data_IF_734016173289
#
_entry.id   IF_734016173289
#
_cell.length_a   1.000
_cell.length_b   1.000
_cell.length_c   1.000
_cell.angle_alpha   90.00
_cell.angle_beta   90.00
_cell.angle_gamma   90.00
#
_symmetry.space_group_name_H-M   'P 1'
#
loop_
_entity.id
_entity.type
_entity.pdbx_description
1 polymer ?
#
# COMPACT_ATOMS: atom_id res chain seq x y z
N UNK A 1 -39.97 42.77 12.25
CA UNK A 1 -39.15 41.86 12.74
C UNK A 1 -38.21 40.00 11.90
N UNK A 2 -37.18 40.30 11.96
CA UNK A 2 -37.05 39.05 10.76
C UNK A 2 -36.98 37.99 11.57
N UNK A 3 -38.13 36.90 11.32
CA UNK A 3 -37.91 35.44 11.36
C UNK A 3 -36.71 34.65 10.90
N UNK A 4 -35.67 34.13 11.81
CA UNK A 4 -34.81 33.12 11.40
C UNK A 4 -35.59 31.91 11.55
N UNK A 5 -35.60 31.33 10.13
CA UNK A 5 -36.15 29.84 9.86
C UNK A 5 -34.68 28.81 10.15
N UNK A 6 -34.70 28.00 11.26
CA UNK A 6 -33.75 27.67 11.68
C UNK A 6 -34.24 25.96 11.17
N UNK A 7 -33.09 25.64 10.10
CA UNK A 7 -33.62 24.07 9.02
C UNK A 7 -32.72 23.46 9.65
N UNK A 8 -33.53 22.06 10.63
CA UNK A 8 -32.85 21.49 11.44
C UNK A 8 -33.19 19.69 10.30
N UNK A 9 -31.40 19.16 9.83
CA UNK A 9 -31.49 18.47 8.67
C UNK A 9 -31.40 16.66 9.96
N UNK A 10 -32.25 16.04 9.73
CA UNK A 10 -32.14 14.77 10.64
C UNK A 10 -31.47 13.98 9.67
N UNK A 11 -29.90 13.93 10.44
CA UNK A 11 -29.41 12.67 9.72
C UNK A 11 -29.97 11.50 10.37
N UNK A 12 -30.20 10.65 9.69
CA UNK A 12 -30.56 9.31 9.80
C UNK A 12 -29.44 8.23 9.78
N UNK A 13 -28.68 8.19 10.46
CA UNK A 13 -27.75 6.93 10.33
C UNK A 13 -28.49 5.76 10.81
N UNK A 14 -28.70 5.10 9.48
CA UNK A 14 -29.18 3.69 8.75
C UNK A 14 -27.53 2.83 9.16
N UNK A 15 -27.72 2.53 11.07
CA UNK A 15 -26.72 1.13 11.25
C UNK A 15 -26.88 0.07 9.91
N UNK A 16 -26.02 0.03 8.66
CA UNK A 16 -26.37 -1.03 8.05
C UNK A 16 -25.15 -2.05 8.73
N UNK A 17 -25.23 -3.30 9.53
CA UNK A 17 -24.39 -4.09 9.48
C UNK A 17 -24.33 -4.67 8.48
N UNK A 18 -23.30 -4.93 7.83
CA UNK A 18 -22.35 -5.35 7.04
C UNK A 18 -20.92 -5.56 7.85
N UNK A 19 -20.96 -6.26 9.05
CA UNK A 19 -19.59 -6.85 9.51
C UNK A 19 -19.65 -8.39 8.46
N UNK A 20 -18.67 -8.12 7.79
CA UNK A 20 -17.87 -8.82 7.21
C UNK A 20 -16.59 -9.21 7.60
N UNK A 21 -16.30 -10.17 8.60
CA UNK A 21 -15.11 -10.74 8.73
C UNK A 21 -13.99 -10.12 8.88
N UNK A 22 -13.32 -9.61 9.61
CA UNK A 22 -11.82 -9.46 10.57
C UNK A 22 -11.57 -10.86 11.31
N UNK A 23 -10.46 -12.48 10.35
CA UNK A 23 -10.48 -13.01 11.63
C UNK A 23 -9.47 -12.63 12.21
N UNK A 24 -9.15 -12.21 13.39
CA UNK A 24 -8.47 -11.56 14.01
C UNK A 24 -6.86 -13.18 14.24
N UNK A 25 -5.87 -12.51 13.73
CA UNK A 25 -4.57 -13.88 14.58
C UNK A 25 -3.85 -12.75 15.07
N UNK A 26 -3.96 -13.11 16.58
CA UNK A 26 -3.31 -11.27 17.86
C UNK A 26 -1.62 -11.82 17.62
N UNK A 27 -0.68 -11.16 17.62
CA UNK A 27 0.73 -11.43 17.93
C UNK A 27 1.10 -11.56 19.68
N UNK A 28 1.69 -12.44 19.51
CA UNK A 28 1.44 -12.87 21.53
C UNK A 28 3.03 -11.62 21.56
N UNK A 29 2.93 -10.69 22.31
CA UNK A 29 3.80 -9.77 22.52
C UNK A 29 4.89 -10.54 24.26
N UNK A 30 6.01 -11.03 23.74
CA UNK A 30 6.66 -11.06 24.82
C UNK A 30 7.46 -10.24 25.32
N UNK A 31 7.60 -9.51 26.31
CA UNK A 31 7.81 -8.44 26.71
C UNK A 31 9.34 -8.96 27.74
N UNK A 32 10.77 -8.50 27.18
CA UNK A 32 11.55 -8.20 28.12
C UNK A 32 12.35 -7.03 27.62
N UNK A 33 13.12 -6.58 29.16
CA UNK A 33 12.92 -4.97 28.77
C UNK A 33 14.79 -4.19 29.02
N UNK A 34 14.56 -2.94 28.54
CA UNK A 34 15.66 -2.24 28.18
C UNK A 34 17.07 -2.14 29.05
N UNK A 35 17.97 -2.47 28.88
CA UNK A 35 18.75 -1.81 29.67
C UNK A 35 19.43 -0.38 29.18
N UNK A 36 19.71 0.54 30.05
CA UNK A 36 20.60 1.99 29.79
C UNK A 36 22.20 1.35 29.90
N UNK A 37 23.02 2.30 28.72
CA UNK A 37 23.38 3.66 29.06
C UNK A 37 25.09 3.40 28.84
N UNK A 38 25.91 4.58 28.41
CA UNK A 38 25.79 5.86 27.85
C UNK A 38 26.23 6.69 27.05
N UNK A 39 25.66 8.07 27.40
CA UNK A 39 26.11 9.62 26.00
C UNK A 39 27.25 9.80 26.13
N UNK A 40 27.95 9.98 24.80
CA UNK A 40 29.68 10.67 24.75
C UNK A 40 29.18 11.89 23.41
N UNK A 41 29.93 12.73 23.81
CA UNK A 41 29.27 13.95 23.20
C UNK A 41 30.83 14.26 22.58
N UNK A 42 30.53 14.69 21.13
CA UNK A 42 31.19 15.10 20.22
C UNK A 42 30.58 15.91 19.63
N UNK A 43 31.88 17.22 19.37
CA UNK A 43 31.15 18.58 18.86
C UNK A 43 31.58 18.13 17.25
N UNK A 44 30.97 19.63 17.29
CA UNK A 44 30.24 20.49 15.76
C UNK A 44 31.36 20.67 14.86
N UNK A 45 31.75 20.69 13.58
CA UNK A 45 32.12 21.37 12.57
C UNK A 45 31.09 21.17 11.25
N UNK A 46 30.84 22.32 11.15
CA UNK A 46 30.05 22.27 9.85
C UNK A 46 30.97 22.32 7.95
N UNK A 47 30.52 21.54 7.35
CA UNK A 47 30.73 21.98 5.64
C UNK A 47 30.18 21.13 4.95
N UNK A 48 28.65 22.14 4.19
CA UNK A 48 28.27 22.08 3.15
C UNK A 48 29.04 20.92 1.90
N UNK A 49 28.48 20.19 1.55
CA UNK A 49 27.86 19.41 0.29
C UNK A 49 26.69 18.57 -0.12
N UNK A 50 25.82 19.29 0.03
CA UNK A 50 24.17 19.49 -0.21
C UNK A 50 24.25 19.18 -2.11
N UNK A 51 24.63 18.92 -2.65
CA UNK A 51 23.70 19.22 -4.48
C UNK A 51 24.40 17.57 -5.28
N UNK A 52 23.72 16.71 -5.88
CA UNK A 52 23.83 15.87 -6.78
C UNK A 52 23.16 14.35 -6.55
N UNK A 53 23.02 14.01 -5.31
CA UNK A 53 22.36 12.69 -5.30
C UNK A 53 20.65 12.42 -5.01
N UNK A 54 19.95 13.85 -5.10
CA UNK A 54 18.47 13.74 -5.22
C UNK A 54 17.74 14.52 -6.24
N UNK A 55 18.23 14.52 -7.77
CA UNK A 55 18.45 14.73 -9.24
C UNK A 55 17.44 13.74 -10.24
N UNK A 56 17.76 12.29 -9.49
CA UNK A 56 17.06 11.50 -10.70
C UNK A 56 15.43 10.65 -10.62
N UNK A 57 14.89 11.18 -9.16
CA UNK A 57 13.69 10.14 -8.72
C UNK A 57 12.16 11.49 -9.10
N UNK A 58 12.66 12.60 -9.77
CA UNK A 58 11.40 13.31 -10.06
C UNK A 58 11.23 13.19 -11.70
N UNK A 59 10.99 11.73 -12.24
CA UNK A 59 10.48 11.25 -13.92
C UNK A 59 8.95 11.63 -13.16
N UNK A 60 8.36 12.71 -14.00
CA UNK A 60 7.15 13.24 -13.76
C UNK A 60 6.33 11.93 -13.99
N UNK A 61 5.33 11.17 -13.41
CA UNK A 61 4.11 10.44 -13.30
C UNK A 61 3.19 11.39 -14.20
N UNK A 62 2.93 10.41 -15.27
CA UNK A 62 1.17 11.35 -16.06
C UNK A 62 0.59 11.55 -15.65
N UNK A 63 0.31 12.51 -16.23
CA UNK A 63 -1.07 13.02 -15.75
C UNK A 63 -2.57 12.09 -15.83
N UNK A 64 -2.46 11.46 -14.77
CA UNK A 64 -3.35 10.51 -14.76
C UNK A 64 -4.69 10.72 -13.59
N UNK A 65 -5.76 10.82 -14.57
CA UNK A 65 -6.72 10.91 -13.70
C UNK A 65 -7.84 9.70 -12.75
N UNK A 66 -7.00 9.74 -11.54
CA UNK A 66 -7.89 8.66 -10.47
C UNK A 66 -9.05 8.46 -10.69
N UNK A 67 -9.87 7.76 -10.94
CA UNK A 67 -11.06 7.09 -10.84
C UNK A 67 -11.41 5.87 -10.80
N UNK A 68 -12.67 5.10 -9.98
CA UNK A 68 -12.95 4.10 -9.79
C UNK A 68 -12.96 3.16 -11.10
N UNK A 69 -13.00 4.29 -12.56
CA UNK A 69 -13.41 3.65 -13.78
C UNK A 69 -12.23 3.54 -14.40
N UNK A 70 -11.14 4.14 -13.90
CA UNK A 70 -9.59 4.20 -14.40
C UNK A 70 -9.47 3.26 -13.50
N UNK A 71 -9.52 2.30 -12.66
CA UNK A 71 -8.58 1.62 -11.70
C UNK A 71 -7.94 0.29 -12.94
N UNK A 72 -8.85 0.10 -13.68
CA UNK A 72 -8.03 -1.39 -14.27
C UNK A 72 -8.12 -0.85 -15.95
N UNK A 73 -7.78 0.63 -16.22
CA UNK A 73 -7.95 1.31 -17.59
C UNK A 73 -6.59 0.85 -18.09
N UNK A 74 -5.82 -0.34 -18.50
CA UNK A 74 -4.78 -0.12 -19.47
C UNK A 74 -4.91 -0.88 -20.89
N UNK A 75 -4.31 -0.91 -22.15
CA UNK A 75 -4.58 -1.34 -23.12
C UNK A 75 -3.06 -2.23 -23.30
N UNK A 76 -2.17 -2.74 -22.28
CA UNK A 76 -1.12 -3.16 -22.27
C UNK A 76 -1.21 -4.78 -22.16
N UNK A 77 -0.64 -5.40 -23.18
CA UNK A 77 -0.44 -6.72 -23.29
C UNK A 77 -0.44 -7.53 -21.89
N UNK A 78 -1.38 -8.84 -22.03
CA UNK A 78 -0.73 -9.62 -20.49
C UNK A 78 0.79 -10.18 -21.00
N UNK A 79 1.21 -10.40 -19.65
CA UNK A 79 1.99 -10.69 -20.12
C UNK A 79 2.42 -12.49 -20.49
N UNK A 80 3.27 -13.09 -21.21
CA UNK A 80 3.46 -14.45 -22.25
C UNK A 80 3.35 -15.01 -20.87
N UNK A 81 2.71 -16.61 -20.97
CA UNK A 81 2.37 -17.23 -19.83
C UNK A 81 3.68 -18.02 -19.69
N UNK A 82 4.50 -18.38 -20.82
CA UNK A 82 5.73 -19.35 -20.32
C UNK A 82 6.96 -18.71 -20.07
N UNK A 83 7.20 -16.97 -20.30
CA UNK A 83 7.69 -16.11 -19.66
C UNK A 83 7.54 -15.71 -18.27
N UNK A 84 6.25 -15.66 -17.46
CA UNK A 84 5.73 -16.00 -16.45
C UNK A 84 5.87 -17.33 -15.84
N UNK A 85 5.80 -18.29 -16.19
CA UNK A 85 6.34 -19.32 -15.55
C UNK A 85 7.91 -19.67 -15.44
N UNK A 86 8.47 -19.40 -16.20
CA UNK A 86 10.22 -19.11 -16.75
C UNK A 86 10.70 -18.39 -15.05
N UNK A 87 9.83 -17.34 -15.02
CA UNK A 87 10.29 -16.04 -13.94
C UNK A 87 10.49 -16.60 -12.75
N UNK A 88 8.92 -17.19 -12.43
CA UNK A 88 8.66 -17.61 -11.07
C UNK A 88 9.49 -18.82 -10.49
N UNK A 89 9.81 -19.41 -11.41
CA UNK A 89 10.47 -20.99 -11.47
C UNK A 89 12.31 -20.64 -10.67
N UNK A 90 12.71 -19.62 -11.83
CA UNK A 90 13.62 -18.80 -11.42
C UNK A 90 13.91 -17.89 -9.89
N UNK A 91 13.06 -17.34 -9.76
CA UNK A 91 12.16 -16.69 -8.47
C UNK A 91 12.51 -17.39 -7.34
N UNK A 92 11.47 -18.40 -7.77
CA UNK A 92 11.06 -19.43 -6.10
C UNK A 92 12.59 -20.31 -6.07
N UNK A 93 13.59 -20.40 -7.09
CA UNK A 93 14.46 -21.29 -6.98
C UNK A 93 15.43 -21.23 -5.36
N UNK A 94 15.44 -21.97 -4.84
CA UNK A 94 15.99 -22.03 -3.52
C UNK A 94 15.39 -21.12 -2.28
N UNK A 95 14.32 -20.68 -2.36
CA UNK A 95 13.48 -20.35 -1.87
C UNK A 95 12.85 -21.25 -0.74
N UNK A 96 12.55 -20.89 0.39
CA UNK A 96 12.13 -21.66 1.31
C UNK A 96 10.49 -21.75 1.25
N UNK A 97 9.34 -23.07 1.46
CA UNK A 97 8.25 -22.87 1.22
C UNK A 97 7.59 -22.13 2.24
N UNK A 98 7.53 -21.75 3.14
CA UNK A 98 6.73 -21.27 4.08
C UNK A 98 7.30 -19.53 4.27
N UNK A 99 8.42 -19.32 3.69
CA UNK A 99 8.87 -17.82 3.70
C UNK A 99 8.40 -17.57 1.76
N UNK A 100 8.18 -18.47 0.93
CA UNK A 100 7.17 -18.21 -0.40
C UNK A 100 5.64 -17.86 -0.40
N UNK A 101 5.05 -18.74 0.42
CA UNK A 101 3.79 -18.68 1.29
C UNK A 101 3.39 -17.46 2.12
N UNK A 102 4.16 -17.14 3.11
CA UNK A 102 4.58 -15.83 3.33
C UNK A 102 4.40 -14.61 2.62
N UNK A 103 5.42 -14.64 1.71
CA UNK A 103 5.27 -13.50 0.78
C UNK A 103 3.79 -13.41 -0.35
N UNK A 104 3.41 -14.07 -1.16
CA UNK A 104 2.99 -14.31 -1.59
C UNK A 104 1.20 -14.04 -0.92
N UNK A 105 1.18 -14.43 -0.20
CA UNK A 105 -0.06 -14.02 1.08
C UNK A 105 0.17 -12.22 1.66
N UNK A 106 1.18 -12.10 1.88
CA UNK A 106 1.66 -10.61 2.47
C UNK A 106 1.55 -9.46 0.96
N UNK A 107 2.15 -10.01 -0.04
CA UNK A 107 1.67 -8.88 -1.36
C UNK A 107 0.28 -8.97 -1.54
N UNK A 108 -0.64 -10.19 -1.44
CA UNK A 108 -2.08 -10.06 -1.81
C UNK A 108 -2.86 -8.94 -1.10
N UNK A 109 -2.38 -9.16 0.29
CA UNK A 109 -3.11 -8.53 1.55
C UNK A 109 -3.10 -6.81 1.72
N UNK A 110 -1.89 -6.84 0.89
CA UNK A 110 -1.29 -5.56 0.64
C UNK A 110 -2.35 -4.95 -0.99
N UNK A 111 -2.00 -5.42 -1.67
CA UNK A 111 -2.58 -5.35 -3.11
C UNK A 111 -4.17 -5.00 -2.63
N UNK A 112 -4.92 -6.24 -2.03
CA UNK A 112 -6.23 -6.07 -1.85
C UNK A 112 -6.63 -4.51 -0.73
N UNK A 113 -5.42 -4.19 0.25
CA UNK A 113 -6.28 -3.27 0.51
C UNK A 113 -6.06 -2.13 0.09
N UNK A 114 -5.02 -1.87 -1.08
CA UNK A 114 -5.05 -0.60 -2.10
C UNK A 114 -6.28 -0.68 -2.80
N UNK A 115 -6.49 -1.77 -3.39
CA UNK A 115 -7.47 -2.16 -4.53
C UNK A 115 -8.82 -1.95 -3.31
N UNK A 116 -9.00 -2.37 -2.22
CA UNK A 116 -10.38 -1.74 -1.30
C UNK A 116 -10.62 -0.43 -1.50
N UNK A 117 -9.09 0.10 -1.16
CA UNK A 117 -9.29 1.49 -0.76
C UNK A 117 -9.74 2.70 -2.07
N UNK A 118 -9.29 2.00 -3.21
CA UNK A 118 -9.76 3.01 -4.77
C UNK A 118 -11.36 2.49 -5.03
N UNK A 119 -11.76 1.38 -4.49
CA UNK A 119 -12.91 0.73 -5.21
C UNK A 119 -14.30 0.79 -4.62
N UNK A 120 -13.81 1.07 -2.94
CA UNK A 120 -15.08 0.69 -1.85
C UNK A 120 -15.33 2.20 -1.62
N UNK A 121 -16.89 2.14 -1.34
CA UNK A 121 -17.13 3.60 -1.32
C UNK A 121 -16.84 3.96 0.39
N UNK A 122 -17.29 2.92 1.26
CA UNK A 122 -16.41 3.17 2.57
C UNK A 122 -14.79 3.59 3.05
N UNK A 123 -14.53 3.32 2.21
CA UNK A 123 -12.75 3.68 2.15
C UNK A 123 -12.78 4.41 0.86
N UNK A 124 -12.95 5.00 -0.01
CA UNK A 124 -13.70 6.06 -0.67
C UNK A 124 -11.94 6.95 -0.75
N UNK A 125 -10.49 6.43 -1.00
CA UNK A 125 -9.78 6.79 -1.05
C UNK A 125 -9.28 8.17 -1.54
N UNK A 126 -9.78 8.05 -3.27
CA UNK A 126 -9.87 9.19 -3.70
C UNK A 126 -10.52 10.54 -3.09
N UNK A 127 -11.94 10.26 -2.99
CA UNK A 127 -12.36 11.40 -2.05
C UNK A 127 -11.43 11.76 -0.47
N UNK A 128 -11.51 10.99 -0.16
CA UNK A 128 -10.14 11.18 1.26
C UNK A 128 -8.75 12.09 0.92
N UNK A 129 -8.10 11.43 0.01
CA UNK A 129 -6.40 12.09 -0.11
C UNK A 129 -6.53 12.55 -1.53
N UNK A 130 -7.48 12.96 -2.10
CA UNK A 130 -6.92 13.74 -3.66
C UNK A 130 -6.80 15.72 -2.99
N UNK A 131 -7.25 15.73 -1.85
CA UNK A 131 -6.90 17.23 -1.18
C UNK A 131 -5.36 17.04 -0.45
N UNK A 132 -4.25 17.41 -0.96
CA UNK A 132 -3.11 17.09 0.15
C UNK A 132 -3.24 17.45 1.23
N UNK A 133 -3.96 18.65 1.72
CA UNK A 133 -4.43 19.16 2.78
C UNK A 133 -5.74 18.61 3.76
N UNK A 134 -5.55 17.28 2.93
CA UNK A 134 -7.20 16.14 3.93
C UNK A 134 -6.84 16.25 5.28
N UNK A 135 -7.39 16.57 6.23
CA UNK A 135 -7.43 15.28 7.46
C UNK A 135 -6.65 14.13 7.33
N UNK A 136 -7.30 13.56 6.11
CA UNK A 136 -7.58 11.88 6.38
C UNK A 136 -5.91 11.78 5.95
N UNK A 137 -5.15 12.44 5.89
CA UNK A 137 -3.45 11.51 5.58
C UNK A 137 -3.17 11.13 6.82
N UNK A 138 -3.37 11.71 8.31
CA UNK A 138 -3.43 11.16 9.18
C UNK A 138 -3.21 9.75 9.40
N UNK A 139 -4.58 8.75 9.04
CA UNK A 139 -4.45 7.46 8.30
C UNK A 139 -2.98 7.11 7.99
N UNK A 140 -2.40 7.58 6.98
CA UNK A 140 -1.02 7.40 6.83
C UNK A 140 0.33 7.64 7.56
N UNK A 141 -0.29 8.20 8.19
CA UNK A 141 1.26 8.71 9.27
C UNK A 141 1.08 7.99 10.79
N UNK A 142 -0.16 7.86 11.58
CA UNK A 142 -0.06 7.32 12.63
C UNK A 142 -0.87 6.30 12.76
N UNK A 143 -0.57 5.18 13.96
CA UNK A 143 -1.31 4.14 14.52
C UNK A 143 -1.98 4.59 15.93
N UNK A 144 -2.34 4.03 15.88
CA UNK A 144 -3.60 3.60 17.61
C UNK A 144 -4.20 4.31 17.98
N UNK A 145 -4.83 4.95 19.07
CA UNK A 145 -6.19 5.53 18.54
C UNK A 145 -5.05 7.33 18.12
N UNK A 146 -5.88 7.67 17.10
CA UNK A 146 -5.68 9.03 16.64
C UNK A 146 -6.91 9.90 16.70
N UNK A 147 -6.64 11.14 16.73
CA UNK A 147 -7.32 12.75 16.36
C UNK A 147 -7.14 12.76 14.82
N UNK A 148 -8.49 13.08 14.62
CA UNK A 148 -8.52 13.60 12.52
C UNK A 148 -9.38 15.21 12.83
N UNK A 149 -8.45 15.94 12.33
CA UNK A 149 -8.95 17.02 12.03
C UNK A 149 -10.14 17.12 11.66
N UNK A 150 -11.01 17.63 12.38
CA UNK A 150 -12.82 17.75 11.90
C UNK A 150 -13.53 16.69 12.80
N UNK A 151 -12.82 15.33 12.99
CA UNK A 151 -14.03 14.05 13.67
C UNK A 151 -14.16 14.25 15.00
N UNK A 152 -15.22 14.30 15.32
CA UNK A 152 -15.62 14.42 16.63
C UNK A 152 -15.21 12.97 17.82
N UNK A 153 -15.02 12.32 17.07
CA UNK A 153 -14.48 11.03 17.93
C UNK A 153 -13.06 10.28 17.43
N UNK A 154 -12.05 10.09 18.37
CA UNK A 154 -10.81 9.51 18.09
C UNK A 154 -11.08 8.03 17.33
N UNK A 155 -10.28 7.88 16.55
CA UNK A 155 -10.66 6.44 15.78
C UNK A 155 -9.05 6.23 15.83
N UNK A 156 -9.25 4.01 15.69
CA UNK A 156 -8.43 3.52 16.58
C UNK A 156 -7.76 3.03 14.86
N UNK A 157 -6.93 3.02 14.60
CA UNK A 157 -6.30 2.60 13.34
C UNK A 157 -4.67 1.70 13.49
N UNK A 158 -4.81 0.79 12.79
CA UNK A 158 -3.83 0.11 12.94
C UNK A 158 -2.63 -0.09 12.13
N UNK A 159 -2.75 0.49 10.44
CA UNK A 159 -1.42 0.29 9.91
C UNK A 159 -1.34 2.08 9.38
N UNK A 160 -0.05 2.55 9.63
CA UNK A 160 -0.03 3.74 8.85
C UNK A 160 1.15 3.33 7.26
N UNK A 161 1.34 3.97 6.87
CA UNK A 161 2.38 4.05 5.65
C UNK A 161 3.83 3.11 5.87
N UNK A 162 4.05 3.17 7.05
CA UNK A 162 5.70 2.80 7.87
C UNK A 162 5.24 1.00 7.97
N UNK A 163 3.95 0.84 8.50
CA UNK A 163 3.40 -0.55 8.64
C UNK A 163 3.68 -1.30 7.53
N UNK A 164 3.03 -0.54 5.99
CA UNK A 164 2.75 -1.01 4.52
C UNK A 164 4.94 -1.43 4.43
N UNK A 165 5.68 0.04 4.38
CA UNK A 165 7.05 -0.08 3.57
C UNK A 165 7.59 -1.19 4.66
N UNK A 166 6.82 -1.74 5.93
CA UNK A 166 8.31 -2.54 6.60
C UNK A 166 7.33 -4.57 6.28
N UNK A 167 6.17 -4.21 6.01
CA UNK A 167 5.89 -5.79 4.92
C UNK A 167 6.71 -5.67 3.69
N UNK A 168 6.52 -4.81 3.05
CA UNK A 168 7.63 -5.23 1.75
C UNK A 168 9.08 -5.56 2.53
N UNK A 169 9.36 -4.64 3.33
CA UNK A 169 10.81 -5.03 3.81
C UNK A 169 11.05 -6.58 4.41
N UNK A 170 9.93 -6.89 4.39
CA UNK A 170 10.06 -8.55 4.97
C UNK A 170 10.17 -9.25 3.79
N UNK A 171 9.71 -9.19 2.60
CA UNK A 171 9.68 -9.58 1.32
C UNK A 171 11.34 -9.44 0.45
N UNK A 172 11.54 -8.03 0.84
CA UNK A 172 12.96 -8.64 0.32
C UNK A 172 13.51 -9.22 1.06
N UNK A 173 13.75 -9.23 2.38
CA UNK A 173 14.77 -10.22 3.43
C UNK A 173 14.47 -11.70 2.63
N UNK A 174 13.26 -12.19 2.12
CA UNK A 174 13.35 -13.16 1.41
C UNK A 174 14.03 -13.63 0.62
N UNK A 175 13.81 -12.43 -0.51
CA UNK A 175 13.94 -12.43 -1.80
C UNK A 175 15.14 -11.72 -2.00
N UNK A 176 16.09 -12.09 -0.91
CA UNK A 176 17.40 -11.30 -1.28
C UNK A 176 18.41 -12.01 -2.03
N UNK A 177 18.94 -11.48 -3.08
CA UNK A 177 19.67 -11.52 -4.24
C UNK A 177 18.91 -11.69 -5.65
N UNK A 178 17.42 -11.68 -5.39
CA UNK A 178 16.62 -11.73 -6.78
C UNK A 178 16.39 -10.05 -6.87
N UNK A 179 17.50 -9.77 -7.74
CA UNK A 179 18.15 -8.06 -7.59
C UNK A 179 16.44 -7.49 -8.36
N UNK A 180 16.34 -7.88 -9.52
CA UNK A 180 15.10 -7.27 -10.44
C UNK A 180 13.29 -7.07 -9.32
N UNK A 181 13.09 -8.58 -9.26
CA UNK A 181 12.14 -8.86 -8.36
C UNK A 181 12.19 -7.47 -6.76
N UNK A 182 13.52 -7.66 -5.90
CA UNK A 182 13.98 -6.55 -5.06
C UNK A 182 13.71 -5.09 -5.69
N UNK A 183 14.04 -4.52 -6.62
CA UNK A 183 14.22 -3.23 -7.03
C UNK A 183 12.61 -2.76 -7.25
N UNK A 184 11.68 -3.98 -7.65
CA UNK A 184 10.25 -3.47 -8.40
C UNK A 184 9.85 -3.62 -6.44
N UNK A 185 9.92 -4.20 -5.75
CA UNK A 185 9.47 -4.24 -4.46
C UNK A 185 9.79 -2.76 -3.30
N UNK A 186 11.17 -2.14 -4.20
CA UNK A 186 11.63 -1.23 -3.83
C UNK A 186 10.78 0.08 -4.13
N UNK A 187 10.51 0.04 -5.45
CA UNK A 187 9.51 0.98 -6.57
C UNK A 187 8.37 1.10 -5.45
N UNK A 188 7.40 0.21 -5.18
CA UNK A 188 6.50 0.26 -4.44
C UNK A 188 6.92 1.14 -2.53
N UNK A 189 7.73 0.24 -2.02
CA UNK A 189 8.29 1.35 -1.27
C UNK A 189 8.04 2.35 -1.02
N UNK A 190 8.92 2.79 -1.94
CA UNK A 190 9.52 4.70 -2.54
C UNK A 190 8.03 5.02 -2.80
N UNK A 191 7.12 4.72 -3.56
CA UNK A 191 5.61 5.11 -3.67
C UNK A 191 4.68 5.46 -2.48
N UNK A 192 4.73 4.59 -1.91
CA UNK A 192 4.09 4.95 -0.68
C UNK A 192 4.72 5.60 0.52
N UNK A 193 6.02 5.93 0.47
CA UNK A 193 6.73 6.77 1.16
C UNK A 193 6.71 8.15 0.37
N UNK A 194 6.39 8.44 -0.76
CA UNK A 194 6.68 9.75 -1.40
C UNK A 194 4.94 9.99 -1.40
N UNK A 195 4.08 8.88 -1.40
CA UNK A 195 2.86 9.51 -0.81
C UNK A 195 2.52 10.10 0.64
N UNK A 196 3.23 9.45 1.49
CA UNK A 196 3.42 9.62 3.33
C UNK A 196 3.95 11.22 3.20
N UNK A 197 5.22 11.22 2.88
CA UNK A 197 5.83 12.40 2.83
C UNK A 197 4.86 13.96 2.08
N UNK A 198 4.22 13.42 0.89
CA UNK A 198 3.88 15.05 -0.14
C UNK A 198 2.60 14.62 -0.25
N UNK A 199 1.54 14.09 0.85
CA UNK A 199 0.06 14.04 0.73
C UNK A 199 -0.29 13.98 -0.55
N UNK A 200 0.51 13.21 -1.50
CA UNK A 200 0.09 12.59 -2.70
C UNK A 200 -0.34 11.15 -3.32
N UNK A 201 -1.79 11.41 -3.66
CA UNK A 201 -2.53 10.25 -3.76
C UNK A 201 -2.23 9.42 -5.03
N UNK A 202 -1.37 9.94 -5.90
CA UNK A 202 -1.02 9.21 -7.20
C UNK A 202 0.26 8.38 -6.88
N UNK A 203 1.01 8.85 -6.18
CA UNK A 203 2.12 7.92 -5.49
C UNK A 203 1.39 6.41 -4.96
N UNK A 204 0.48 6.55 -3.92
CA UNK A 204 -0.30 5.50 -3.41
C UNK A 204 -1.38 4.07 -5.36
N UNK A 205 -1.69 5.77 -6.31
CA UNK A 205 -2.07 5.06 -7.10
C UNK A 205 -0.92 4.02 -7.89
N UNK A 206 0.00 4.61 -8.60
CA UNK A 206 0.93 3.74 -8.72
C UNK A 206 1.48 2.24 -7.77
N UNK A 207 2.01 3.15 -6.98
CA UNK A 207 2.25 1.60 -5.38
C UNK A 207 0.79 0.53 -5.89
N UNK A 208 0.01 0.78 -6.09
CA UNK A 208 -1.06 -0.37 -6.44
C UNK A 208 -1.25 -0.94 -7.55
N UNK A 209 -0.61 -0.21 -8.54
CA UNK A 209 -0.21 -0.91 -10.03
C UNK A 209 0.95 -1.62 -9.87
N UNK A 210 2.28 -1.57 -9.29
CA UNK A 210 3.46 -2.26 -9.21
C UNK A 210 2.97 -3.34 -7.78
N UNK A 211 2.16 -3.04 -7.19
CA UNK A 211 1.59 -4.28 -6.42
C UNK A 211 0.85 -5.49 -6.67
N UNK A 212 -0.18 -4.90 -7.60
CA UNK A 212 -1.01 -5.65 -8.38
C UNK A 212 -0.13 -6.23 -9.21
N UNK A 213 0.87 -6.31 -10.19
CA UNK A 213 1.77 -6.27 -11.01
C UNK A 213 2.53 -7.87 -10.46
N UNK A 214 3.01 -7.26 -9.30
CA UNK A 214 3.74 -8.51 -8.11
C UNK A 214 2.64 -9.45 -8.45
N UNK A 215 1.83 -9.34 -7.34
CA UNK A 215 0.60 -10.10 -7.18
C UNK A 215 0.18 -11.22 -7.80
N UNK A 216 -0.66 -10.89 -9.62
CA UNK A 216 -0.86 -11.69 -9.89
C UNK A 216 -0.36 -12.19 -11.35
N UNK A 217 0.83 -11.58 -11.45
CA UNK A 217 1.50 -11.58 -12.70
C UNK A 217 3.21 -12.58 -12.52
N UNK A 218 3.45 -12.26 -11.01
CA UNK A 218 4.56 -12.60 -10.34
C UNK A 218 4.19 -13.77 -9.30
N UNK A 219 4.20 -13.45 -8.23
CA UNK A 219 3.76 -14.20 -7.05
C UNK A 219 2.43 -15.06 -7.09
N UNK A 220 1.62 -14.76 -7.13
CA UNK A 220 0.02 -15.53 -7.23
C UNK A 220 0.04 -16.19 -8.54
N UNK A 221 0.68 -16.19 -9.98
CA UNK A 221 0.20 -16.71 -10.98
C UNK A 221 0.12 -17.95 -11.53
N UNK A 222 0.04 -18.92 -11.74
CA UNK A 222 -1.63 -17.91 -12.95
C UNK A 222 -2.40 -18.12 -11.29
N UNK A 223 -3.28 -17.06 -11.10
CA UNK A 223 -4.46 -16.58 -9.77
C UNK A 223 -5.16 -17.73 -9.29
N UNK A 224 -4.32 -18.30 -8.16
CA UNK A 224 -5.25 -19.71 -7.26
C UNK A 224 -5.83 -18.11 -6.52
N UNK A 225 -7.18 -18.78 -6.05
CA UNK A 225 -7.97 -18.29 -5.18
C UNK A 225 -7.74 -19.53 -3.96
N UNK A 226 -7.03 -19.30 -3.12
CA UNK A 226 -7.09 -20.38 -1.99
C UNK A 226 -8.47 -20.14 -1.32
N UNK A 227 -9.14 -21.51 -1.15
CA UNK A 227 -9.93 -21.78 -0.50
C UNK A 227 -10.46 -21.11 0.87
N UNK A 228 -11.57 -19.90 0.92
CA UNK A 228 -11.35 -19.42 2.22
C UNK A 228 -10.55 -17.97 2.00
N UNK A 229 -9.75 -17.06 0.90
CA UNK A 229 -9.38 -15.92 0.30
C UNK A 229 -10.50 -15.05 0.06
N UNK A 230 -10.98 -13.74 0.50
CA UNK A 230 -11.34 -12.78 0.03
C UNK A 230 -11.71 -12.78 -1.68
N UNK A 231 -12.69 -12.95 -1.96
CA UNK A 231 -12.86 -12.69 -3.67
C UNK A 231 -12.34 -11.21 -4.19
N UNK A 232 -11.86 -11.01 -5.14
CA UNK A 232 -11.00 -9.41 -5.93
C UNK A 232 -12.44 -8.51 -5.57
N UNK A 233 -11.94 -7.06 -5.09
CA UNK A 233 -12.93 -6.03 -5.32
C UNK A 233 -13.55 -5.82 -6.49
N UNK A 234 -12.72 -6.00 -7.69
CA UNK A 234 -12.97 -6.06 -9.07
C UNK A 234 -12.06 -6.91 -9.82
N UNK A 235 -13.44 -8.19 -10.55
CA UNK A 235 -12.94 -8.96 -11.21
C UNK A 235 -12.31 -8.73 -12.37
N UNK A 236 -12.28 -6.81 -12.61
CA UNK A 236 -11.52 -6.48 -13.77
C UNK A 236 -9.80 -6.35 -13.70
N UNK A 237 -9.54 -6.47 -12.22
CA UNK A 237 -7.92 -6.65 -11.88
C UNK A 237 -7.03 -7.97 -12.64
N UNK A 238 -8.05 -8.79 -12.45
CA UNK A 238 -7.08 -10.24 -12.87
C UNK A 238 -6.92 -10.36 -14.49
N UNK A 239 -7.58 -9.66 -15.04
CA UNK A 239 -7.41 -9.24 -16.90
C UNK A 239 -6.76 -8.29 -17.12
N UNK A 240 -5.69 -7.54 -16.20
CA UNK A 240 -5.34 -5.79 -16.54
C UNK A 240 -4.13 -6.51 -16.15
N UNK A 241 -2.79 -5.94 -17.07
CA UNK A 241 -1.58 -5.74 -16.57
C UNK A 241 -1.21 -4.60 -16.60
N UNK A 242 -0.42 -3.88 -15.94
CA UNK A 242 -0.43 -2.50 -16.10
C UNK A 242 1.44 -2.22 -16.55
N UNK A 243 1.82 -3.28 -16.75
CA UNK A 243 3.20 -2.87 -17.25
C UNK A 243 4.40 -2.60 -16.19
N UNK A 244 3.93 -2.17 -14.96
CA UNK A 244 4.66 -1.63 -14.09
C UNK A 244 6.50 -1.99 -13.45
N UNK A 245 6.22 -3.30 -14.08
CA UNK A 245 7.71 -4.32 -12.95
C UNK A 245 8.46 -4.44 -14.01
N UNK A 246 9.86 -4.44 -13.48
CA UNK A 246 10.36 -4.89 -14.42
C UNK A 246 11.19 -6.36 -14.41
N UNK A 247 11.04 -7.05 -13.63
CA UNK A 247 11.00 -8.56 -13.60
C UNK A 247 10.20 -9.16 -14.56
N UNK A 248 9.65 -9.04 -15.23
CA UNK A 248 8.87 -9.22 -16.16
C UNK A 248 9.14 -8.51 -17.75
N UNK A 249 10.63 -7.77 -17.82
CA UNK A 249 10.81 -7.14 -19.01
C UNK A 249 11.70 -7.84 -20.06
#
# INVERSE_FOLDING_TARGET
MKGRYKIVIPVVIAAAAVGGYLIFSKPQVATQPAKNNPVQEVDKTASENTSAAQEIASADTPDIVISKENLHKLDVPLPDKDVVEKIQAELFKNVKQEDLEKAKKTVHELHMSFESGFIYEAENWIKKYSNPNSPGWVFWEKTGTIEIPGYTEKVYNERDGKWYIQQLEGIKTIFAGKTTFVDDITRAQELIDKAVKNHDIKSLWYAHQVLHDLDYWVLNYPIQYPKGVPAPPDWKGVKTYFGTISVLD
#
